data_IF_385638686089
#
_entry.id   IF_385638686089
#
_cell.length_a   1.000
_cell.length_b   1.000
_cell.length_c   1.000
_cell.angle_alpha   90.00
_cell.angle_beta   90.00
_cell.angle_gamma   90.00
#
_symmetry.space_group_name_H-M   'P 1'
#
loop_
_entity.id
_entity.type
_entity.pdbx_description
1 polymer ?
#
# COMPACT_ATOMS: atom_id res chain seq x y z
N UNK A 1 -15.54 -1.09 -0.48
CA UNK A 1 -15.52 -2.15 1.08
C UNK A 1 -16.85 -1.86 1.17
N UNK A 2 -17.39 -3.73 1.91
CA UNK A 2 -18.14 -3.30 2.97
C UNK A 2 -17.98 -3.11 4.23
N UNK A 3 -19.03 -2.63 4.51
CA UNK A 3 -18.40 -1.97 6.07
C UNK A 3 -17.67 -2.90 7.36
N UNK A 4 -18.84 -4.45 6.96
CA UNK A 4 -18.22 -5.29 8.21
C UNK A 4 -16.62 -5.80 7.59
N UNK A 5 -15.68 -5.56 6.53
CA UNK A 5 -14.77 -6.02 6.02
C UNK A 5 -13.45 -4.84 6.35
N UNK A 6 -14.47 -3.85 6.36
CA UNK A 6 -13.31 -2.25 6.98
C UNK A 6 -13.58 -2.35 8.07
N UNK A 7 -14.04 -2.80 8.90
CA UNK A 7 -14.28 -2.98 10.63
C UNK A 7 -12.98 -4.17 11.05
N UNK A 8 -13.08 -5.27 10.70
CA UNK A 8 -12.32 -6.20 10.71
C UNK A 8 -10.78 -5.57 10.02
N UNK A 9 -10.65 -5.03 9.15
CA UNK A 9 -9.23 -4.41 8.93
C UNK A 9 -9.22 -3.59 9.93
N UNK A 10 -9.75 -2.55 10.39
CA UNK A 10 -9.60 -2.04 11.42
C UNK A 10 -8.75 -2.76 13.04
N UNK A 11 -9.46 -3.73 13.20
CA UNK A 11 -9.23 -4.89 14.53
C UNK A 11 -7.82 -5.45 14.07
N UNK A 12 -7.71 -6.08 13.03
CA UNK A 12 -6.48 -6.51 12.69
C UNK A 12 -5.37 -6.11 12.45
N UNK A 13 -4.99 -5.27 12.45
CA UNK A 13 -4.29 -3.89 11.53
C UNK A 13 -3.21 -4.08 12.41
N UNK A 14 -3.37 -4.02 13.92
CA UNK A 14 -1.93 -3.83 14.50
C UNK A 14 -1.38 -5.76 14.84
N UNK A 15 -2.17 -6.41 14.42
CA UNK A 15 -1.67 -7.53 15.20
C UNK A 15 -1.22 -8.60 14.39
N UNK A 16 -1.89 -8.27 13.00
CA UNK A 16 -2.19 -9.50 11.64
C UNK A 16 -0.94 -9.29 11.18
N UNK A 17 -0.38 -10.56 10.54
CA UNK A 17 0.95 -10.90 10.02
C UNK A 17 1.56 -9.91 8.64
N UNK A 18 0.04 -9.82 7.93
CA UNK A 18 0.20 -9.50 6.85
C UNK A 18 1.00 -7.85 6.41
N UNK A 19 -0.26 -7.46 7.67
CA UNK A 19 -0.29 -6.00 7.64
C UNK A 19 1.55 -5.59 8.57
N UNK A 20 1.85 -6.07 9.53
CA UNK A 20 2.96 -5.68 9.99
C UNK A 20 3.90 -6.15 9.24
N UNK A 21 4.55 -7.41 8.39
CA UNK A 21 5.31 -6.96 8.07
C UNK A 21 5.21 -6.48 6.62
N UNK A 22 4.07 -5.93 5.73
CA UNK A 22 4.16 -4.97 5.03
C UNK A 22 4.37 -3.51 5.40
N UNK A 23 3.96 -3.28 6.62
CA UNK A 23 4.46 -1.83 7.06
C UNK A 23 5.94 -1.76 6.91
N UNK A 24 6.83 -2.94 7.58
CA UNK A 24 7.86 -3.27 7.69
C UNK A 24 8.91 -2.83 6.16
N UNK A 25 8.42 -3.42 5.41
CA UNK A 25 8.90 -3.61 4.39
C UNK A 25 8.83 -2.41 3.62
N UNK A 26 7.60 -1.27 3.31
CA UNK A 26 7.24 -0.02 3.17
C UNK A 26 8.10 0.62 3.68
N UNK A 27 8.52 0.65 5.59
CA UNK A 27 9.87 1.51 6.04
C UNK A 27 11.10 1.58 5.26
N UNK A 28 11.55 0.03 5.12
CA UNK A 28 12.64 -0.40 4.62
C UNK A 28 12.71 0.43 3.11
N UNK A 29 12.28 0.55 2.48
CA UNK A 29 12.29 0.73 1.28
C UNK A 29 12.25 2.20 1.28
N UNK A 30 11.19 3.51 1.85
CA UNK A 30 11.08 4.59 2.12
C UNK A 30 12.99 4.56 3.09
N UNK A 31 13.23 4.09 4.30
CA UNK A 31 14.29 4.29 4.60
C UNK A 31 15.71 4.10 3.83
N UNK A 32 15.78 3.30 3.02
CA UNK A 32 17.00 2.72 2.46
C UNK A 32 17.19 3.85 1.18
N UNK A 33 16.01 3.70 -0.09
CA UNK A 33 15.51 4.73 -0.90
C UNK A 33 15.56 6.07 -0.96
N UNK A 34 15.09 6.96 -0.59
CA UNK A 34 14.87 8.26 -0.29
C UNK A 34 15.60 8.85 0.61
N UNK A 35 16.62 9.84 0.04
CA UNK A 35 17.46 10.76 1.05
C UNK A 35 16.97 12.27 1.49
N UNK A 36 16.92 12.10 2.87
CA UNK A 36 16.30 13.11 3.66
C UNK A 36 16.88 14.01 3.96
N UNK A 37 18.09 14.55 3.71
CA UNK A 37 19.07 15.41 3.78
C UNK A 37 18.72 15.88 5.20
N UNK A 38 18.87 15.16 6.32
CA UNK A 38 18.47 15.81 7.81
C UNK A 38 17.34 16.55 8.29
N UNK A 39 16.42 17.06 6.86
CA UNK A 39 15.25 17.36 6.90
C UNK A 39 13.92 16.39 6.86
N UNK A 40 12.76 16.92 7.72
CA UNK A 40 11.37 16.55 7.48
C UNK A 40 11.18 16.77 6.48
N UNK A 41 10.44 15.85 5.59
CA UNK A 41 9.68 16.02 4.48
C UNK A 41 8.10 15.82 4.65
N UNK A 42 7.87 16.13 3.96
CA UNK A 42 6.26 16.51 3.46
C UNK A 42 5.51 15.59 2.88
N UNK A 43 4.59 14.24 3.29
CA UNK A 43 3.85 12.83 3.16
C UNK A 43 2.98 13.07 2.94
N UNK A 44 2.33 12.64 2.05
CA UNK A 44 0.80 12.42 1.72
C UNK A 44 0.45 10.46 1.45
N UNK A 45 0.20 10.03 2.61
CA UNK A 45 -0.51 8.69 2.71
C UNK A 45 -1.86 8.95 1.62
N UNK A 46 -2.35 8.55 0.83
CA UNK A 46 -3.37 8.41 0.34
C UNK A 46 -4.13 7.55 -0.39
N UNK A 47 -5.34 7.48 0.54
CA UNK A 47 -6.07 6.24 0.69
C UNK A 47 -5.74 5.67 1.43
N UNK A 48 -5.49 6.04 2.98
CA UNK A 48 -5.29 5.77 4.13
C UNK A 48 -5.78 4.46 4.90
N UNK A 49 -6.72 4.45 4.60
CA UNK A 49 -8.13 3.62 5.17
C UNK A 49 -8.06 4.10 6.65
N UNK A 50 -7.53 2.51 7.72
CA UNK A 50 -7.69 2.08 8.49
C UNK A 50 -6.33 3.24 9.80
N UNK A 51 -5.76 3.98 8.54
CA UNK A 51 -4.15 4.71 9.19
C UNK A 51 -3.41 3.63 9.61
N UNK A 52 -2.83 2.79 9.03
CA UNK A 52 -1.79 1.53 8.91
C UNK A 52 -0.56 2.16 8.78
N UNK A 53 -0.31 2.80 7.66
CA UNK A 53 0.74 3.60 7.73
C UNK A 53 1.32 5.01 8.42
N UNK A 54 0.57 5.51 8.80
CA UNK A 54 0.39 6.49 9.05
C UNK A 54 1.58 6.97 10.64
N UNK A 55 1.55 6.18 11.33
CA UNK A 55 2.73 6.41 12.62
C UNK A 55 3.89 5.94 12.43
N UNK A 56 4.12 4.77 11.05
CA UNK A 56 5.21 4.58 10.36
C UNK A 56 5.82 5.61 9.65
N UNK A 57 5.23 6.45 8.64
CA UNK A 57 4.97 7.68 7.86
C UNK A 57 6.03 8.84 8.88
N UNK A 58 5.09 8.92 9.87
CA UNK A 58 5.33 9.94 10.99
C UNK A 58 6.85 10.39 11.62
N UNK A 59 7.51 8.77 11.15
CA UNK A 59 9.04 8.42 11.76
C UNK A 59 9.87 9.94 10.41
N UNK A 60 9.63 10.21 9.08
CA UNK A 60 10.03 10.19 8.40
C UNK A 60 9.61 12.27 8.13
N UNK A 61 8.48 12.49 8.80
CA UNK A 61 8.50 13.88 8.77
C UNK A 61 6.64 14.22 8.67
N UNK A 62 6.43 15.42 8.15
CA UNK A 62 5.07 15.51 8.15
C UNK A 62 3.83 14.95 7.72
N UNK A 63 2.59 14.19 7.94
CA UNK A 63 2.40 13.46 7.53
C UNK A 63 1.05 14.05 7.21
N UNK A 64 0.51 14.19 5.67
CA UNK A 64 -0.75 14.56 5.22
C UNK A 64 -1.86 13.33 5.07
N UNK A 65 -2.85 12.96 5.13
CA UNK A 65 -4.15 12.20 5.28
C UNK A 65 -4.95 12.41 4.36
N UNK A 66 -5.16 11.49 3.53
CA UNK A 66 -6.38 11.86 2.84
C UNK A 66 -7.03 10.31 2.62
N UNK A 67 -8.77 10.24 3.29
CA UNK A 67 -9.53 9.27 3.19
C UNK A 67 -10.61 9.61 2.87
N UNK A 68 -10.85 8.76 1.71
CA UNK A 68 -12.62 9.63 0.93
C UNK A 68 -13.53 9.15 1.73
N UNK A 69 -13.90 7.67 2.68
CA UNK A 69 -14.54 7.44 3.29
C UNK A 69 -14.84 8.49 4.87
N UNK A 70 -15.74 9.44 4.72
CA UNK A 70 -16.10 10.14 5.83
C UNK A 70 -15.92 9.60 6.81
N UNK A 71 -16.30 8.44 7.36
CA UNK A 71 -16.68 8.08 8.43
C UNK A 71 -14.90 7.61 8.78
N UNK A 72 -14.35 6.81 8.22
CA UNK A 72 -12.70 6.74 8.26
C UNK A 72 -12.42 7.60 8.79
N UNK A 73 -11.99 8.91 8.38
CA UNK A 73 -11.76 10.32 7.78
C UNK A 73 -12.00 11.36 9.38
N UNK A 74 -13.03 10.85 9.99
CA UNK A 74 -13.03 11.37 11.87
C UNK A 74 -12.57 10.62 12.48
N UNK A 75 -12.78 9.33 11.77
CA UNK A 75 -11.90 7.98 12.79
C UNK A 75 -10.51 8.14 13.11
N UNK A 76 -9.58 8.85 11.95
CA UNK A 76 -8.47 9.19 11.83
C UNK A 76 -8.30 10.21 12.75
N UNK A 77 -9.35 11.15 12.46
CA UNK A 77 -9.01 13.10 12.87
C UNK A 77 -8.54 12.59 15.10
N UNK A 78 -9.85 11.48 14.79
CA UNK A 78 -9.65 11.57 16.69
C UNK A 78 -8.58 10.49 17.13
N UNK A 79 -7.88 9.49 16.16
CA UNK A 79 -6.78 8.38 16.81
C UNK A 79 -6.10 9.51 16.47
N UNK A 80 -5.72 10.30 15.57
CA UNK A 80 -4.30 11.26 15.54
C UNK A 80 -4.08 12.17 15.82
N UNK A 81 -5.14 13.27 16.90
CA UNK A 81 -5.58 14.49 17.60
C UNK A 81 -4.56 14.90 18.11
N UNK A 82 -3.36 13.85 18.96
CA UNK A 82 -2.72 14.43 19.64
C UNK A 82 -1.61 14.62 18.68
N UNK A 83 -0.88 14.25 17.38
CA UNK A 83 0.36 14.17 16.79
C UNK A 83 -0.06 15.57 15.90
N UNK A 84 0.57 16.26 16.23
CA UNK A 84 1.20 18.16 15.57
C UNK A 84 1.99 18.01 14.20
N UNK A 85 2.29 16.63 13.74
CA UNK A 85 3.11 15.98 12.79
C UNK A 85 1.95 15.41 11.79
N UNK A 86 0.82 15.41 11.77
CA UNK A 86 0.21 14.32 11.23
C UNK A 86 -1.00 15.18 11.21
N UNK A 87 -1.62 15.07 9.52
CA UNK A 87 -2.87 16.49 9.48
C UNK A 87 -3.98 15.33 8.59
N UNK A 88 -4.96 15.40 8.93
CA UNK A 88 -6.42 14.31 8.21
C UNK A 88 -6.61 16.03 7.41
N UNK A 89 -6.63 15.78 6.33
CA UNK A 89 -6.96 16.59 5.16
C UNK A 89 -7.93 16.07 4.20
N UNK A 90 -8.76 17.31 3.38
CA UNK A 90 -9.86 17.01 2.09
C UNK A 90 -8.74 16.55 1.00
N UNK A 91 -9.32 15.92 -0.18
CA UNK A 91 -9.17 15.86 -1.25
C UNK A 91 -7.95 17.09 -1.70
N UNK A 92 -6.73 16.97 -1.95
CA UNK A 92 -5.72 17.46 -2.14
C UNK A 92 -6.37 18.75 -3.54
N UNK A 93 -6.07 19.55 -3.27
CA UNK A 93 -6.28 20.42 -4.76
C UNK A 93 -4.83 20.99 -5.21
N UNK A 94 -5.20 22.01 -5.93
CA UNK A 94 -4.12 23.15 -6.94
C UNK A 94 -3.61 23.77 -5.50
N UNK A 95 -3.98 24.36 -4.69
CA UNK A 95 -2.99 24.54 -3.33
C UNK A 95 -1.62 23.52 -2.96
N UNK A 96 -2.38 22.16 -3.40
CA UNK A 96 -1.07 21.33 -2.79
C UNK A 96 0.03 21.04 -4.10
N UNK A 97 -0.01 21.94 -5.18
CA UNK A 97 0.49 21.57 -6.03
C UNK A 97 1.94 21.64 -5.90
N UNK A 98 2.63 21.00 -6.26
CA UNK A 98 4.68 20.59 -6.22
C UNK A 98 4.99 21.16 -4.53
N UNK A 99 4.06 20.21 -3.82
CA UNK A 99 4.08 20.33 -2.51
C UNK A 99 4.57 19.06 -1.67
N UNK A 100 4.21 18.16 -2.08
CA UNK A 100 4.78 16.71 -1.61
C UNK A 100 6.06 16.47 -2.23
N UNK A 101 7.40 15.73 -0.91
CA UNK A 101 8.39 15.03 -1.30
C UNK A 101 8.25 13.77 -1.59
N UNK A 102 6.93 12.98 -0.80
CA UNK A 102 6.62 12.02 -0.49
C UNK A 102 5.06 11.70 -0.98
N UNK A 103 4.52 10.61 -1.95
CA UNK A 103 3.38 10.02 -1.94
C UNK A 103 3.29 8.57 -1.48
N UNK A 104 2.50 7.87 -0.42
CA UNK A 104 2.13 6.68 -0.62
C UNK A 104 1.13 6.45 -0.80
N UNK A 105 0.58 5.43 -2.04
CA UNK A 105 -0.30 5.05 -2.49
C UNK A 105 -0.66 3.68 -2.13
N UNK A 106 -0.99 3.10 -1.33
CA UNK A 106 -1.28 1.27 -0.76
C UNK A 106 -2.24 0.72 -0.61
N UNK A 107 -2.29 -0.38 -1.87
CA UNK A 107 -3.54 -1.03 -2.29
C UNK A 107 -4.76 -0.05 -2.34
N UNK A 108 -4.11 0.90 -3.67
CA UNK A 108 -5.74 1.83 -3.72
C UNK A 108 -5.79 1.67 -5.11
N UNK A 109 -4.77 2.17 -6.06
CA UNK A 109 -5.47 2.41 -7.43
C UNK A 109 -5.81 1.13 -8.36
N UNK A 110 -5.49 -0.07 -7.79
CA UNK A 110 -6.67 -0.98 -7.79
C UNK A 110 -8.50 -1.00 -7.74
N UNK A 111 -8.86 -0.05 -6.54
CA UNK A 111 -9.99 0.45 -6.23
C UNK A 111 -10.67 1.51 -7.48
N UNK A 112 -9.89 2.19 -8.35
CA UNK A 112 -10.02 3.49 -8.89
C UNK A 112 -9.86 2.52 -10.41
N UNK A 113 -11.34 3.09 -10.84
CA UNK A 113 -11.56 2.84 -12.87
C UNK A 113 -10.53 3.27 -13.86
N UNK A 114 -10.09 4.84 -13.51
CA UNK A 114 -9.05 5.32 -14.13
C UNK A 114 -8.00 5.23 -13.49
N UNK A 115 -6.99 4.26 -13.17
CA UNK A 115 -5.44 4.19 -12.65
C UNK A 115 -4.80 5.23 -13.20
N UNK A 116 -4.62 5.91 -14.51
CA UNK A 116 -4.00 6.79 -15.26
C UNK A 116 -4.06 7.99 -14.92
N UNK A 117 -5.76 8.79 -14.89
CA UNK A 117 -5.96 9.99 -14.16
C UNK A 117 -5.61 10.01 -12.79
N UNK A 118 -5.78 9.25 -11.62
CA UNK A 118 -4.92 9.43 -10.46
C UNK A 118 -3.78 9.61 -10.66
N UNK A 119 -2.82 8.38 -11.11
CA UNK A 119 -1.53 8.62 -11.43
C UNK A 119 -1.04 10.34 -12.08
N UNK A 120 -1.96 10.80 -12.70
CA UNK A 120 -1.16 12.24 -13.59
C UNK A 120 -1.78 13.06 -12.31
N UNK A 121 -2.82 12.78 -11.60
CA UNK A 121 -3.05 13.90 -10.74
C UNK A 121 -2.08 13.95 -9.33
N UNK A 122 -1.64 13.05 -8.96
CA UNK A 122 -0.94 12.59 -7.84
C UNK A 122 0.82 13.28 -7.96
N UNK A 123 1.19 13.29 -9.38
CA UNK A 123 2.07 13.50 -10.15
C UNK A 123 2.45 14.90 -10.23
N UNK A 124 1.05 15.20 -10.11
CA UNK A 124 0.94 17.53 -9.74
C UNK A 124 1.20 17.93 -8.44
N UNK A 125 0.69 16.76 -7.13
CA UNK A 125 1.15 17.04 -6.00
C UNK A 125 2.28 16.57 -6.01
N UNK A 126 3.52 16.71 -6.87
CA UNK A 126 4.59 16.02 -6.10
C UNK A 126 5.55 17.21 -6.75
N UNK A 127 6.64 17.51 -5.51
CA UNK A 127 7.52 18.33 -5.88
C UNK A 127 8.40 17.98 -6.72
N UNK A 128 9.26 18.94 -7.68
CA UNK A 128 10.48 18.25 -8.58
C UNK A 128 11.14 16.84 -8.22
N UNK A 129 11.39 17.09 -7.28
CA UNK A 129 12.58 15.69 -6.86
C UNK A 129 11.31 14.64 -5.78
N UNK A 130 10.04 14.83 -5.77
CA UNK A 130 9.29 13.93 -5.26
C UNK A 130 9.10 12.76 -5.38
N UNK A 131 9.05 11.57 -4.64
CA UNK A 131 8.67 10.39 -5.44
C UNK A 131 7.03 9.34 -4.55
N UNK A 132 7.06 8.54 -5.55
CA UNK A 132 5.76 8.21 -5.39
C UNK A 132 6.21 6.42 -4.93
N UNK A 133 5.50 6.00 -3.67
CA UNK A 133 5.56 4.67 -3.48
C UNK A 133 3.95 4.07 -3.45
N UNK A 134 4.37 3.09 -4.64
CA UNK A 134 3.13 2.17 -4.15
C UNK A 134 2.86 0.78 -4.39
N UNK A 135 2.14 0.22 -3.61
CA UNK A 135 1.54 -0.56 -3.79
C UNK A 135 -0.04 -1.54 -4.05
N UNK A 136 0.24 -2.51 -5.01
CA UNK A 136 -0.94 -2.93 -5.53
C UNK A 136 -0.54 -4.73 -5.38
N UNK A 137 -2.11 -5.48 -5.48
CA UNK A 137 -1.80 -6.93 -5.23
C UNK A 137 -1.54 -7.09 -7.32
N UNK A 138 -1.11 -8.48 -7.10
CA UNK A 138 -0.14 -8.56 -7.72
C UNK A 138 -1.39 -10.40 -8.90
N UNK A 139 -1.18 -10.29 -10.33
CA UNK A 139 -1.93 -11.39 -11.33
C UNK A 139 -3.28 -11.51 -11.25
N UNK A 140 -3.75 -10.79 -12.42
CA UNK A 140 -5.40 -11.27 -13.14
C UNK A 140 -5.38 -12.55 -12.63
N UNK A 141 -5.15 -13.75 -13.03
CA UNK A 141 -5.22 -14.92 -13.07
C UNK A 141 -5.42 -15.22 -11.05
N UNK A 142 -5.06 -14.33 -10.56
CA UNK A 142 -5.19 -14.88 -9.07
C UNK A 142 -6.78 -13.71 -8.81
N UNK A 143 -7.13 -12.84 -9.34
CA UNK A 143 -8.37 -12.55 -8.89
C UNK A 143 -9.54 -13.44 -8.99
N UNK A 144 -10.11 -13.07 -7.78
CA UNK A 144 -11.19 -13.51 -6.86
C UNK A 144 -12.32 -13.33 -6.29
N UNK A 145 -13.21 -13.84 -5.35
CA UNK A 145 -14.48 -13.48 -4.88
C UNK A 145 -14.10 -12.16 -3.60
N UNK A 146 -12.80 -12.29 -3.29
CA UNK A 146 -12.22 -11.81 -2.03
C UNK A 146 -12.19 -9.72 -2.86
N UNK A 147 -11.32 -9.86 -4.55
CA UNK A 147 -11.11 -8.87 -4.92
C UNK A 147 -12.61 -7.92 -5.39
N UNK A 148 -13.70 -8.93 -5.76
CA UNK A 148 -15.12 -8.33 -6.00
C UNK A 148 -15.28 -7.67 -4.96
N UNK A 149 -15.16 -8.55 -3.20
CA UNK A 149 -15.85 -7.82 -2.58
C UNK A 149 -15.53 -6.35 -1.85
N UNK A 150 -14.11 -6.59 -2.01
CA UNK A 150 -13.19 -5.76 -1.64
C UNK A 150 -13.45 -4.18 -2.81
N UNK A 151 -14.33 -4.33 -3.68
CA UNK A 151 -14.27 -3.21 -4.83
C UNK A 151 -12.89 -3.53 -6.12
N UNK A 152 -11.89 -4.37 -5.89
CA UNK A 152 -11.02 -3.98 -7.04
C UNK A 152 -11.67 -4.45 -8.62
N UNK A 153 -11.02 -3.45 -9.15
CA UNK A 153 -11.38 -3.32 -10.76
C UNK A 153 -10.40 -4.80 -11.31
N UNK A 154 -9.07 -4.42 -10.32
CA UNK A 154 -7.64 -5.31 -11.20
C UNK A 154 -6.89 -5.37 -10.52
N UNK A 155 -6.08 -6.71 -10.85
CA UNK A 155 -4.37 -6.73 -10.60
C UNK A 155 -3.50 -6.18 -11.39
N UNK A 156 -2.41 -6.72 -10.82
CA UNK A 156 -0.93 -5.94 -12.28
C UNK A 156 -0.05 -6.63 -11.89
N UNK A 157 0.49 -6.82 -13.03
CA UNK A 157 2.08 -7.48 -13.52
C UNK A 157 3.03 -6.65 -14.12
N UNK A 158 4.24 -6.79 -13.75
CA UNK A 158 5.22 -5.82 -14.13
C UNK A 158 5.22 -5.15 -15.16
N UNK A 159 4.80 -5.82 -16.26
CA UNK A 159 4.54 -5.02 -17.89
C UNK A 159 3.48 -3.83 -17.72
N UNK A 160 2.35 -4.36 -17.08
CA UNK A 160 1.37 -3.35 -16.94
C UNK A 160 1.58 -2.03 -16.00
N UNK A 161 1.92 -2.29 -14.78
CA UNK A 161 1.80 -1.58 -14.23
C UNK A 161 3.12 -0.31 -14.44
N UNK A 162 4.33 -1.21 -14.73
CA UNK A 162 5.15 -0.28 -15.92
C UNK A 162 4.78 0.51 -16.45
N UNK A 163 3.78 0.06 -17.65
CA UNK A 163 3.14 1.30 -18.85
C UNK A 163 2.64 1.86 -18.53
N UNK A 164 1.53 2.30 -17.54
CA UNK A 164 1.26 3.01 -16.71
C UNK A 164 1.82 4.01 -15.67
N UNK A 165 2.86 3.62 -14.86
CA UNK A 165 3.49 4.56 -14.28
C UNK A 165 4.41 5.60 -15.04
N UNK A 166 5.21 5.21 -16.28
CA UNK A 166 5.92 5.45 -16.90
C UNK A 166 5.47 6.37 -17.56
N UNK A 167 4.67 6.77 -17.84
CA UNK A 167 4.15 8.29 -18.32
C UNK A 167 4.41 8.97 -17.19
N UNK A 168 4.38 9.17 -16.50
CA UNK A 168 4.02 10.46 -15.51
C UNK A 168 5.78 10.54 -14.54
N UNK A 169 6.41 9.10 -14.35
CA UNK A 169 7.36 9.10 -13.36
C UNK A 169 8.58 7.95 -14.33
N UNK A 170 9.37 8.40 -13.72
CA UNK A 170 10.88 7.37 -13.59
C UNK A 170 11.11 6.37 -12.80
N UNK A 171 10.34 5.09 -12.87
CA UNK A 171 10.89 3.93 -11.95
C UNK A 171 12.20 3.90 -11.57
N UNK A 172 12.34 3.43 -10.62
CA UNK A 172 13.38 3.93 -9.40
C UNK A 172 13.70 2.58 -9.02
N UNK A 173 12.37 1.90 -8.60
CA UNK A 173 12.54 0.21 -8.28
C UNK A 173 11.11 -0.20 -8.69
N UNK A 174 10.71 -1.68 -8.75
CA UNK A 174 9.97 -2.59 -9.24
C UNK A 174 10.27 -3.99 -9.10
N UNK A 175 9.26 -4.46 -7.94
CA UNK A 175 9.36 -5.66 -7.40
C UNK A 175 8.19 -6.49 -6.97
N UNK A 176 8.26 -7.28 -7.16
CA UNK A 176 7.44 -8.23 -6.74
C UNK A 176 7.69 -8.18 -5.02
N UNK A 177 6.55 -8.70 -4.10
CA UNK A 177 6.87 -8.89 -2.53
C UNK A 177 6.03 -10.05 -2.42
N UNK A 178 6.24 -10.21 -1.15
CA UNK A 178 5.08 -11.67 -0.75
C UNK A 178 5.68 -12.48 -1.68
N UNK A 179 7.10 -12.87 -1.40
CA UNK A 179 7.75 -13.91 -2.82
C UNK A 179 7.29 -15.09 -2.06
N UNK A 180 8.00 -15.21 -0.73
CA UNK A 180 8.22 -16.83 -0.36
C UNK A 180 6.81 -17.50 0.27
N UNK A 181 5.81 -16.89 0.52
CA UNK A 181 4.71 -17.64 0.91
C UNK A 181 3.69 -17.09 -0.54
N UNK A 182 3.91 -16.90 -1.83
CA UNK A 182 3.78 -16.81 -3.22
C UNK A 182 3.31 -18.59 -3.34
N UNK A 183 3.50 -19.30 -3.26
CA UNK A 183 3.23 -21.12 -4.02
C UNK A 183 2.25 -21.15 -2.84
N UNK A 184 1.89 -21.15 -1.90
CA UNK A 184 1.13 -21.91 -0.95
C UNK A 184 -0.01 -20.53 -0.93
N UNK A 185 0.07 -19.86 -1.04
CA UNK A 185 -0.93 -18.09 -0.97
C UNK A 185 -2.09 -18.83 -2.49
N UNK A 186 -0.85 -18.37 -3.33
CA UNK A 186 -1.60 -19.25 -4.52
C UNK A 186 -2.23 -19.95 -5.10
N UNK A 187 -1.76 -21.04 -4.66
CA UNK A 187 -2.53 -22.65 -4.67
C UNK A 187 -4.06 -22.43 -3.96
N UNK A 188 -3.74 -22.04 -2.87
CA UNK A 188 -4.77 -21.46 -1.92
C UNK A 188 -5.96 -20.95 -2.58
N UNK A 189 -5.64 -19.40 -3.71
CA UNK A 189 -6.74 -18.83 -3.61
C UNK A 189 -6.96 -19.39 -5.19
N UNK A 190 -6.30 -20.07 -6.01
CA UNK A 190 -6.97 -20.74 -6.75
C UNK A 190 -8.01 -22.15 -6.58
N UNK A 191 -7.50 -23.22 -5.72
CA UNK A 191 -7.98 -24.00 -4.98
C UNK A 191 -9.65 -23.49 -4.39
N UNK A 192 -9.69 -22.13 -3.56
CA UNK A 192 -10.98 -21.95 -3.04
C UNK A 192 -11.55 -21.23 -4.57
N UNK A 193 -10.99 -20.98 -5.39
CA UNK A 193 -12.40 -20.20 -6.68
C UNK A 193 -12.66 -21.97 -7.33
N UNK A 194 -12.17 -22.68 -7.79
CA UNK A 194 -12.65 -24.11 -8.19
C UNK A 194 -13.39 -24.52 -7.19
N UNK A 195 -12.76 -24.78 -6.07
CA UNK A 195 -14.01 -25.42 -4.67
C UNK A 195 -15.22 -24.87 -4.58
N UNK A 196 -15.15 -23.24 -5.28
CA UNK A 196 -16.40 -22.45 -4.94
C UNK A 196 -16.37 -22.09 -3.05
N UNK A 197 -15.62 -22.54 -2.15
CA UNK A 197 -15.16 -22.30 -0.96
C UNK A 197 -15.19 -20.34 -0.36
N UNK A 198 -16.07 -19.78 0.32
CA UNK A 198 -15.85 -18.63 0.49
C UNK A 198 -15.19 -18.45 1.96
N UNK A 199 -13.62 -18.73 1.36
CA UNK A 199 -12.91 -18.81 2.57
C UNK A 199 -12.13 -17.01 2.79
N UNK A 200 -13.18 -16.02 2.63
CA UNK A 200 -12.70 -14.63 2.58
C UNK A 200 -12.87 -14.36 4.41
N UNK A 201 -13.45 -15.49 5.19
CA UNK A 201 -13.16 -14.94 6.49
C UNK A 201 -12.03 -15.43 7.22
N UNK A 202 -11.28 -16.30 6.85
CA UNK A 202 -10.57 -17.58 7.14
C UNK A 202 -9.30 -16.43 6.89
N UNK A 203 -8.90 -15.46 5.65
CA UNK A 203 -7.38 -15.14 5.68
C UNK A 203 -7.43 -13.64 6.03
N UNK A 204 -8.93 -12.84 6.47
CA UNK A 204 -8.85 -11.80 7.01
C UNK A 204 -8.48 -12.20 8.54
N UNK A 205 -9.86 -13.50 9.02
CA UNK A 205 -8.80 -13.98 10.51
C UNK A 205 -7.57 -13.52 10.81
N UNK A 206 -7.09 -13.23 11.72
CA UNK A 206 -5.99 -13.36 12.52
C UNK A 206 -6.03 -14.73 13.14
N UNK A 207 -4.64 -15.26 12.27
CA UNK A 207 -4.13 -16.56 12.80
C UNK A 207 -3.67 -17.05 14.08
N UNK A 208 -4.11 -18.78 14.76
CA UNK A 208 -3.63 -18.36 16.16
C UNK A 208 -2.27 -17.81 16.24
N UNK A 209 -1.39 -17.65 17.28
CA UNK A 209 -0.42 -16.51 17.44
C UNK A 209 0.91 -17.53 16.50
N UNK A 210 1.08 -18.76 16.94
CA UNK A 210 2.12 -19.01 16.64
C UNK A 210 2.23 -19.19 14.77
N UNK A 211 1.10 -19.68 14.03
CA UNK A 211 1.06 -19.41 12.65
C UNK A 211 1.18 -17.85 12.48
N UNK A 212 0.69 -17.00 13.04
CA UNK A 212 0.97 -15.29 12.78
C UNK A 212 2.29 -14.97 12.86
N UNK A 213 2.56 -15.60 14.06
CA UNK A 213 4.17 -15.15 14.08
C UNK A 213 4.87 -16.04 12.99
N UNK A 214 5.13 -17.41 12.69
CA UNK A 214 5.80 -17.65 11.78
C UNK A 214 5.43 -17.15 10.30
N UNK A 215 4.03 -16.60 9.57
CA UNK A 215 3.96 -16.02 8.39
C UNK A 215 4.53 -14.58 8.76
N UNK A 216 4.43 -13.92 9.88
CA UNK A 216 4.97 -12.75 9.89
C UNK A 216 6.59 -12.77 9.94
N UNK A 217 7.20 -14.16 10.43
CA UNK A 217 8.75 -13.65 10.27
C UNK A 217 9.33 -14.31 8.73
N UNK A 218 8.57 -15.03 8.16
CA UNK A 218 9.02 -15.23 6.51
C UNK A 218 8.34 -14.34 5.87
N UNK A 219 7.33 -13.24 5.76
CA UNK A 219 7.26 -12.35 5.15
C UNK A 219 8.04 -11.01 5.72
N UNK A 220 8.17 -10.82 6.85
CA UNK A 220 8.97 -9.95 7.25
C UNK A 220 10.35 -10.10 6.63
N UNK A 221 11.34 -11.41 6.56
CA UNK A 221 12.23 -11.76 6.22
C UNK A 221 12.69 -10.84 4.51
N UNK A 222 11.55 -10.80 3.84
CA UNK A 222 11.90 -9.62 2.64
C UNK A 222 12.47 -8.43 2.35
N UNK A 223 11.99 -7.77 3.75
CA UNK A 223 12.19 -6.48 3.73
C UNK A 223 14.12 -6.26 3.52
N UNK A 224 14.78 -7.30 3.91
CA UNK A 224 16.27 -6.92 3.76
C UNK A 224 16.74 -7.54 2.25
N UNK A 225 16.15 -8.52 1.35
CA UNK A 225 16.44 -9.00 0.53
C UNK A 225 16.19 -7.51 -0.77
N UNK A 226 14.74 -7.18 -0.65
CA UNK A 226 13.83 -6.19 -1.36
C UNK A 226 15.23 -5.05 -1.46
N UNK A 227 16.00 -4.42 -0.71
CA UNK A 227 16.77 -3.66 -0.55
C UNK A 227 17.97 -3.81 -1.76
N UNK A 228 18.36 -5.00 -2.31
CA UNK A 228 19.47 -5.42 -3.45
C UNK A 228 18.44 -5.92 -4.74
N UNK A 229 17.62 -6.84 -4.30
CA UNK A 229 17.50 -7.74 -5.34
C UNK A 229 15.85 -7.83 -5.89
N UNK A 230 15.36 -7.25 -7.07
CA UNK A 230 13.67 -7.20 -7.56
C UNK A 230 13.16 -8.64 -7.85
N UNK A 231 12.48 -9.47 -7.27
CA UNK A 231 11.80 -11.21 -7.20
C UNK A 231 10.97 -11.06 -8.22
N UNK A 232 11.11 -11.90 -8.89
CA UNK A 232 10.36 -12.39 -10.12
C UNK A 232 8.97 -12.62 -9.84
N UNK A 233 8.63 -12.58 -9.13
CA UNK A 233 6.67 -13.25 -8.97
C UNK A 233 6.52 -12.84 -7.07
N UNK A 234 5.23 -13.03 -6.65
CA UNK A 234 5.25 -12.24 -5.66
C UNK A 234 3.13 -12.08 -5.29
N UNK A 235 2.94 -12.20 -4.50
CA UNK A 235 1.41 -11.54 -4.24
C UNK A 235 1.07 -10.57 -4.63
N UNK A 236 2.10 -9.44 -4.61
CA UNK A 236 1.78 -8.44 -4.50
C UNK A 236 3.10 -7.39 -5.22
N UNK A 237 2.77 -5.99 -5.69
CA UNK A 237 3.80 -5.30 -6.72
C UNK A 237 3.96 -4.12 -5.69
N UNK A 238 5.70 -3.46 -5.21
CA UNK A 238 6.34 -2.22 -4.86
C UNK A 238 6.79 -1.67 -5.69
N UNK A 239 6.36 -0.62 -6.21
CA UNK A 239 7.00 0.46 -7.46
C UNK A 239 7.26 1.62 -6.45
N UNK A 240 8.62 2.54 -6.34
CA UNK A 240 9.13 3.64 -6.09
C UNK A 240 9.77 4.16 -7.53
N UNK A 241 9.06 5.09 -7.53
CA UNK A 241 9.19 5.90 -8.95
C UNK A 241 9.44 7.61 -8.47
N UNK A 242 10.05 8.80 -9.05
CA UNK A 242 10.53 9.50 -9.16
C UNK A 242 9.41 10.46 -10.26
N UNK A 243 8.85 11.54 -9.58
CA UNK A 243 8.20 12.41 -10.82
C UNK A 243 9.19 13.04 -12.00
N UNK A 244 8.33 12.59 -13.45
CA UNK A 244 9.37 13.55 -14.07
C UNK A 244 8.82 14.86 -14.48
N UNK A 245 9.92 15.66 -15.37
CA UNK A 245 10.31 17.07 -15.34
C UNK A 245 8.81 16.87 -16.75
#
# INVERSE_FOLDING_TARGET
>A
MEPEVYLRHIENEEAHWWFKARRAIIYSIIKNNINFESKKINILDYGAGSGTNISMLNKFGYVHVYEKDEKTSRFLKEKFKKYENIKIIQKPNNNNKEFFDLILIADVIEHVEDDMAILQYLSELLNKNGQILITVPAFDFLFSNKDKVLGHYRRYNKKNIKKIISKYFNITKLSYYNFFLFIPLAIYIICSKIFRVNFIDSVEKKPNIILNSILFQIFHSEKFLLNFLNFPFGLSLIVLAKKKY
#
